data_IF_430937245117
#
_entry.id   IF_430937245117
#
_cell.length_a   1.000
_cell.length_b   1.000
_cell.length_c   1.000
_cell.angle_alpha   90.00
_cell.angle_beta   90.00
_cell.angle_gamma   90.00
#
_symmetry.space_group_name_H-M   'P 1'
#
loop_
_entity.id
_entity.type
_entity.pdbx_description
1 polymer ?
#
# COMPACT_ATOMS: atom_id res chain seq x y z
N UNK A 1 5.11 -25.87 14.79
CA UNK A 1 4.78 -24.51 15.28
C UNK A 1 3.36 -25.02 16.40
N UNK A 2 3.73 -24.64 17.54
CA UNK A 2 2.68 -24.96 18.43
C UNK A 2 1.44 -24.04 18.54
N UNK A 3 -0.07 -24.62 18.52
CA UNK A 3 -1.41 -24.08 18.58
C UNK A 3 -1.08 -22.59 19.29
N UNK A 4 -0.52 -22.05 20.34
CA UNK A 4 -0.73 -20.76 21.00
C UNK A 4 -0.08 -19.91 20.18
N UNK A 5 1.35 -20.05 19.22
CA UNK A 5 2.05 -19.74 18.41
C UNK A 5 1.19 -19.13 17.36
N UNK A 6 0.22 -20.03 16.85
CA UNK A 6 -0.68 -19.70 15.55
C UNK A 6 -1.83 -18.93 15.79
N UNK A 7 -2.21 -18.89 17.49
CA UNK A 7 -3.10 -18.17 17.82
C UNK A 7 -2.41 -16.68 18.27
N UNK A 8 -1.51 -16.60 18.51
CA UNK A 8 -0.73 -15.11 19.07
C UNK A 8 -0.57 -14.53 17.24
N UNK A 9 -0.07 -15.34 16.33
CA UNK A 9 0.12 -14.98 15.16
C UNK A 9 -1.06 -13.92 14.89
N UNK A 10 -2.37 -14.85 13.99
CA UNK A 10 -3.42 -14.71 13.91
C UNK A 10 -4.05 -13.28 14.85
N UNK A 11 -3.94 -13.19 15.76
CA UNK A 11 -4.62 -12.21 16.28
C UNK A 11 -3.89 -10.78 16.22
N UNK A 12 -1.93 -11.07 16.23
CA UNK A 12 -1.07 -9.72 15.99
C UNK A 12 -1.77 -9.73 14.65
N UNK A 13 -2.06 -9.92 13.38
CA UNK A 13 -1.78 -10.13 12.42
C UNK A 13 -3.56 -9.45 12.04
N UNK A 14 -4.41 -9.10 13.00
CA UNK A 14 -6.00 -9.19 12.89
C UNK A 14 -5.95 -7.65 13.59
N UNK A 15 -5.21 -7.17 14.86
CA UNK A 15 -4.68 -6.26 15.30
C UNK A 15 -4.03 -5.08 13.96
N UNK A 16 -2.98 -5.41 13.75
CA UNK A 16 -2.40 -4.62 12.64
C UNK A 16 -3.63 -4.43 11.47
N UNK A 17 -4.27 -5.05 11.04
CA UNK A 17 -5.36 -5.03 9.66
C UNK A 17 -6.24 -3.43 10.44
N UNK A 18 -6.76 -3.91 11.61
CA UNK A 18 -7.79 -3.15 12.43
C UNK A 18 -7.19 -2.00 12.25
N UNK A 19 -5.92 -1.58 12.73
CA UNK A 19 -5.02 -0.54 12.64
C UNK A 19 -4.85 -0.05 11.24
N UNK A 20 -4.30 -0.27 10.72
CA UNK A 20 -4.23 0.18 8.86
C UNK A 20 -5.85 0.41 8.77
N UNK A 21 -7.03 -0.35 8.90
CA UNK A 21 -8.29 0.36 8.62
C UNK A 21 -8.98 1.36 9.26
N UNK A 22 -8.23 2.03 10.30
CA UNK A 22 -8.26 2.92 11.36
C UNK A 22 -7.65 4.40 10.16
N UNK A 23 -6.37 4.32 10.49
CA UNK A 23 -5.71 5.02 9.59
C UNK A 23 -5.93 5.48 8.39
N UNK A 24 -6.77 4.60 7.21
CA UNK A 24 -7.16 4.54 6.14
C UNK A 24 -8.14 5.38 6.06
N UNK A 25 -9.26 4.93 6.95
CA UNK A 25 -10.39 5.47 6.96
C UNK A 25 -10.09 7.24 7.34
N UNK A 26 -9.70 7.76 8.30
CA UNK A 26 -9.03 8.88 8.75
C UNK A 26 -8.15 9.63 7.40
N UNK A 27 -7.89 9.04 6.61
CA UNK A 27 -7.12 9.79 5.49
C UNK A 27 -7.69 10.98 4.35
N UNK A 28 -7.93 11.97 4.54
CA UNK A 28 -8.55 12.79 3.65
C UNK A 28 -7.51 12.85 2.03
N UNK A 29 -6.43 12.94 1.94
CA UNK A 29 -5.45 12.97 1.27
C UNK A 29 -5.17 11.84 0.34
N UNK A 30 -5.67 11.59 -0.94
CA UNK A 30 -5.78 10.52 -1.77
C UNK A 30 -4.38 10.00 -2.25
N UNK A 31 -3.48 10.90 -2.37
CA UNK A 31 -2.06 10.60 -2.91
C UNK A 31 -1.11 9.45 -1.78
N UNK A 32 -1.45 10.18 -0.47
CA UNK A 32 -1.18 9.87 1.10
C UNK A 32 -1.94 8.27 1.38
N UNK A 33 -3.50 8.36 1.08
CA UNK A 33 -4.00 7.30 1.11
C UNK A 33 -3.43 6.06 0.45
N UNK A 34 -2.98 6.42 -0.90
CA UNK A 34 -2.77 4.94 -1.79
C UNK A 34 -1.03 5.12 -1.64
N UNK A 35 -0.41 5.97 -0.80
CA UNK A 35 0.86 5.11 -0.63
C UNK A 35 0.81 4.65 0.95
N UNK A 36 -0.32 4.81 1.41
CA UNK A 36 -0.48 3.86 2.41
C UNK A 36 -0.52 2.68 2.49
N UNK A 37 -1.64 2.54 1.58
CA UNK A 37 -2.44 1.07 0.71
C UNK A 37 -1.21 0.50 0.75
N UNK A 38 -0.28 0.94 -0.31
CA UNK A 38 1.31 0.50 -1.32
C UNK A 38 2.03 0.09 0.02
N UNK A 39 1.81 0.72 0.75
CA UNK A 39 3.20 0.49 1.90
C UNK A 39 2.47 -1.08 2.86
N UNK A 40 1.44 -0.93 3.53
CA UNK A 40 0.88 -1.95 3.99
C UNK A 40 0.84 -3.11 3.24
N UNK A 41 0.74 -2.76 2.00
CA UNK A 41 0.73 -4.06 1.15
C UNK A 41 1.99 -4.59 1.09
N UNK A 42 2.71 -4.29 0.90
CA UNK A 42 4.66 -4.37 0.59
C UNK A 42 4.79 -5.15 2.27
N UNK A 43 4.47 -4.95 3.39
CA UNK A 43 4.29 -5.52 4.63
C UNK A 43 3.96 -6.74 4.48
N UNK A 44 3.01 -7.00 3.77
CA UNK A 44 1.95 -8.09 3.93
C UNK A 44 2.70 -9.01 2.80
N UNK A 45 2.99 -8.67 1.79
CA UNK A 45 3.14 -9.59 0.71
C UNK A 45 4.13 -9.62 0.51
N UNK A 46 5.66 -8.87 1.50
CA UNK A 46 6.95 -8.77 0.98
C UNK A 46 7.42 -8.09 -0.34
N UNK A 47 6.50 -7.75 -1.72
CA UNK A 47 6.35 -7.20 -2.53
C UNK A 47 7.89 -6.22 -2.59
N UNK A 48 8.91 -6.21 -3.49
CA UNK A 48 9.35 -5.36 -4.39
C UNK A 48 9.15 -4.19 -4.85
N UNK A 49 8.34 -4.96 -5.97
CA UNK A 49 7.59 -3.65 -6.82
C UNK A 49 6.01 -3.63 -6.32
N UNK A 50 5.94 -2.16 -6.67
CA UNK A 50 4.68 -1.89 -6.32
C UNK A 50 3.88 -0.62 -7.01
N UNK A 51 2.71 -0.66 -7.92
CA UNK A 51 2.00 0.13 -9.03
C UNK A 51 0.85 0.34 -8.49
N UNK A 52 0.37 1.57 -8.37
CA UNK A 52 -1.39 1.74 -8.57
C UNK A 52 -1.66 2.21 -9.31
N UNK A 53 -2.87 2.30 -9.55
CA UNK A 53 -3.08 2.57 -11.41
C UNK A 53 -4.84 2.88 -10.69
N UNK A 54 -5.58 4.36 -11.40
CA UNK A 54 -6.83 4.39 -11.25
C UNK A 54 -7.38 4.56 -12.39
N UNK A 55 -9.20 4.40 -12.63
CA UNK A 55 -9.15 4.12 -14.13
C UNK A 55 -9.90 6.13 -14.15
N UNK A 56 -9.27 6.29 -15.55
CA UNK A 56 -9.90 7.35 -15.56
C UNK A 56 -11.41 7.40 -16.43
N UNK A 57 -11.85 8.38 -16.96
CA UNK A 57 -13.58 8.67 -16.84
C UNK A 57 -13.75 8.32 -18.24
N UNK A 58 -12.78 7.77 -19.07
CA UNK A 58 -12.69 7.00 -20.63
C UNK A 58 -12.02 5.78 -20.66
N UNK A 59 -12.11 4.94 -19.49
CA UNK A 59 -11.60 3.86 -19.56
C UNK A 59 -10.22 3.42 -19.47
N UNK A 60 -9.50 4.37 -19.58
CA UNK A 60 -7.88 4.35 -19.46
C UNK A 60 -7.28 4.00 -18.10
N UNK A 61 -5.96 3.85 -17.96
CA UNK A 61 -5.10 3.71 -16.93
C UNK A 61 -4.58 4.69 -16.77
N UNK A 62 -4.67 5.69 -15.40
CA UNK A 62 -3.68 6.32 -15.07
C UNK A 62 -2.60 6.01 -14.06
N UNK A 63 -1.37 6.18 -14.35
CA UNK A 63 -0.38 5.62 -13.17
C UNK A 63 -0.32 6.98 -12.32
N UNK A 64 -0.42 6.24 -11.15
CA UNK A 64 -0.56 6.81 -10.27
C UNK A 64 0.45 7.16 -9.36
N UNK A 65 0.52 5.83 -8.93
CA UNK A 65 2.07 5.61 -7.82
C UNK A 65 2.78 4.15 -9.00
N UNK A 66 4.46 4.66 -8.77
CA UNK A 66 5.34 3.72 -9.33
C UNK A 66 6.46 3.49 -8.42
N UNK A 67 6.55 2.26 -7.31
CA UNK A 67 7.56 2.16 -6.37
C UNK A 67 8.19 1.02 -6.74
N UNK A 68 9.51 1.21 -6.67
CA UNK A 68 10.40 0.09 -6.60
C UNK A 68 11.89 0.06 -5.38
N UNK A 69 12.03 -0.42 -4.61
CA UNK A 69 12.84 -0.50 -3.68
C UNK A 69 14.28 -0.82 -3.80
N UNK A 70 14.29 -1.83 -4.52
CA UNK A 70 15.84 -2.17 -5.18
C UNK A 70 16.28 -2.05 -6.09
N UNK A 71 15.62 -0.58 -6.98
CA UNK A 71 15.67 -0.05 -8.21
C UNK A 71 16.04 1.31 -7.61
N UNK A 72 15.36 1.56 -6.40
CA UNK A 72 15.27 3.03 -5.62
C UNK A 72 14.64 4.14 -6.35
N UNK A 73 13.67 3.87 -7.21
CA UNK A 73 12.24 4.08 -7.85
C UNK A 73 11.10 4.64 -7.35
N UNK A 74 11.37 6.21 -7.42
CA UNK A 74 9.61 6.45 -6.63
C UNK A 74 9.50 7.48 -6.98
N UNK A 75 7.89 6.97 -7.95
CA UNK A 75 7.21 8.56 -8.76
C UNK A 75 6.27 8.19 -8.68
N UNK A 76 5.21 9.18 -8.97
CA UNK A 76 3.98 9.40 -8.33
C UNK A 76 3.37 9.88 -6.96
N UNK A 77 2.31 10.07 -6.78
CA UNK A 77 2.10 10.26 -5.49
C UNK A 77 2.19 10.99 -4.59
N UNK A 78 2.91 11.49 -3.78
CA UNK A 78 3.25 12.31 -2.89
C UNK A 78 5.00 12.98 -3.49
N UNK A 79 5.55 11.91 -4.21
CA UNK A 79 6.92 12.28 -4.22
C UNK A 79 7.32 13.35 -5.44
N UNK A 80 5.96 13.63 -6.12
CA UNK A 80 6.31 15.28 -7.14
C UNK A 80 6.82 14.42 -8.33
N UNK A 81 7.25 13.27 -8.59
CA UNK A 81 8.28 12.79 -9.73
C UNK A 81 6.57 12.25 -10.57
N UNK A 82 6.58 12.67 -11.44
CA UNK A 82 5.43 12.45 -13.02
C UNK A 82 6.20 11.01 -13.22
N UNK A 83 4.41 10.23 -13.82
CA UNK A 83 4.71 9.09 -14.53
C UNK A 83 4.39 9.10 -15.84
N UNK A 84 5.64 8.69 -17.03
CA UNK A 84 5.17 9.27 -18.18
C UNK A 84 5.07 7.84 -19.29
#
# INVERSE_FOLDING_TARGET
MNKNNQIKFLKDRLHRLSEIGIALSTQRNTDRLFEMILEEAKKITCADGRTLYSMNKDGNLDFEILRNDSMNIVMGGTSGVEIS
#
